data_IF_272913461981
#
_entry.id   IF_272913461981
#
_cell.length_a   1.000
_cell.length_b   1.000
_cell.length_c   1.000
_cell.angle_alpha   90.00
_cell.angle_beta   90.00
_cell.angle_gamma   90.00
#
_symmetry.space_group_name_H-M   'P 1'
#
loop_
_entity.id
_entity.type
_entity.pdbx_description
1 polymer ?
#
# COMPACT_ATOMS: atom_id res chain seq x y z
N UNK A 1 -81.53 31.85 -63.36
CA UNK A 1 -80.22 31.61 -62.47
C UNK A 1 -79.88 30.28 -62.55
N UNK A 2 -78.88 30.24 -63.36
CA UNK A 2 -77.41 29.90 -63.22
C UNK A 2 -77.38 27.97 -62.17
N UNK A 3 -77.54 27.47 -63.18
CA UNK A 3 -76.65 25.74 -63.38
C UNK A 3 -76.26 24.74 -62.15
N UNK A 4 -76.48 23.59 -61.95
CA UNK A 4 -75.81 22.42 -61.66
C UNK A 4 -74.68 22.49 -61.23
N UNK A 5 -73.76 22.55 -60.73
CA UNK A 5 -72.68 21.72 -59.72
C UNK A 5 -72.33 19.97 -59.26
N UNK A 6 -71.96 19.81 -59.72
CA UNK A 6 -71.46 18.20 -59.76
C UNK A 6 -70.21 18.33 -59.06
N UNK A 7 -70.11 17.44 -57.43
CA UNK A 7 -68.45 17.26 -57.01
C UNK A 7 -68.61 16.04 -56.97
N UNK A 8 -67.06 15.91 -57.36
CA UNK A 8 -66.59 14.31 -57.71
C UNK A 8 -65.52 13.99 -56.27
N UNK A 9 -66.30 12.50 -56.20
CA UNK A 9 -65.13 11.37 -55.74
C UNK A 9 -63.82 11.86 -55.69
N UNK A 10 -63.38 11.90 -54.15
CA UNK A 10 -61.55 11.52 -53.91
C UNK A 10 -61.58 10.55 -53.28
N UNK A 11 -60.78 9.10 -53.85
CA UNK A 11 -61.00 8.64 -52.71
C UNK A 11 -59.31 8.53 -52.03
N UNK A 12 -58.89 9.01 -51.02
CA UNK A 12 -57.63 8.66 -49.91
C UNK A 12 -57.81 6.72 -49.33
N UNK A 13 -56.51 6.13 -50.14
CA UNK A 13 -56.02 4.70 -49.23
C UNK A 13 -55.33 5.71 -48.56
N UNK A 14 -55.70 4.68 -47.22
CA UNK A 14 -54.33 4.75 -46.21
C UNK A 14 -53.58 2.91 -46.31
N UNK A 15 -52.28 3.67 -46.36
CA UNK A 15 -51.47 2.66 -46.37
C UNK A 15 -51.04 1.94 -45.20
N UNK A 16 -50.84 1.29 -44.22
CA UNK A 16 -50.28 0.67 -42.66
C UNK A 16 -48.82 0.25 -42.87
N UNK A 17 -47.88 1.01 -42.53
CA UNK A 17 -46.21 0.35 -42.58
C UNK A 17 -46.45 -0.12 -41.43
N UNK A 18 -45.93 -1.24 -41.41
CA UNK A 18 -45.75 -2.42 -40.69
C UNK A 18 -44.07 -2.26 -40.59
N UNK A 19 -43.89 -1.65 -39.25
CA UNK A 19 -42.78 -1.98 -38.29
C UNK A 19 -42.09 -3.26 -38.31
N UNK A 20 -41.48 -3.82 -38.81
CA UNK A 20 -40.62 -5.42 -38.60
C UNK A 20 -39.64 -5.01 -37.16
N UNK A 21 -39.93 -5.25 -36.20
CA UNK A 21 -39.58 -5.65 -34.54
C UNK A 21 -38.40 -6.85 -34.94
N UNK A 22 -37.14 -6.34 -34.63
CA UNK A 22 -35.99 -7.62 -35.27
C UNK A 22 -35.22 -7.64 -33.27
N UNK A 23 -35.68 -8.48 -33.21
CA UNK A 23 -35.05 -8.74 -31.63
C UNK A 23 -33.39 -8.60 -31.24
N UNK A 24 -33.58 -7.48 -30.90
CA UNK A 24 -32.15 -6.94 -30.03
C UNK A 24 -31.54 -8.43 -29.36
N UNK A 25 -30.42 -9.01 -29.90
CA UNK A 25 -29.70 -9.68 -29.03
C UNK A 25 -28.35 -9.18 -28.50
N UNK A 26 -28.97 -8.90 -26.85
CA UNK A 26 -27.80 -8.29 -25.91
C UNK A 26 -26.87 -9.57 -26.00
N UNK A 27 -26.06 -9.27 -26.66
CA UNK A 27 -24.47 -9.79 -26.44
C UNK A 27 -23.79 -9.69 -25.23
N UNK A 28 -23.85 -10.35 -24.19
CA UNK A 28 -23.09 -9.96 -22.71
C UNK A 28 -21.51 -10.44 -23.61
N UNK A 29 -21.20 -9.24 -23.82
CA UNK A 29 -19.35 -8.90 -23.85
C UNK A 29 -19.15 -9.77 -22.27
N UNK A 30 -18.54 -10.88 -22.46
CA UNK A 30 -17.48 -11.37 -21.63
C UNK A 30 -16.71 -10.38 -21.23
N UNK A 31 -16.68 -9.87 -20.32
CA UNK A 31 -15.97 -9.07 -19.28
C UNK A 31 -14.26 -9.99 -19.36
N UNK A 32 -13.36 -9.10 -19.38
CA UNK A 32 -12.45 -10.05 -18.80
C UNK A 32 -12.44 -10.55 -17.94
N UNK A 33 -11.79 -11.71 -17.65
CA UNK A 33 -11.41 -12.06 -16.23
C UNK A 33 -10.39 -11.47 -15.59
N UNK A 34 -10.68 -10.75 -14.24
CA UNK A 34 -9.95 -9.91 -13.62
C UNK A 34 -9.37 -11.29 -12.85
N UNK A 35 -8.00 -11.27 -12.50
CA UNK A 35 -7.39 -12.21 -11.88
C UNK A 35 -8.01 -12.01 -10.67
N UNK A 36 -7.99 -13.68 -9.99
CA UNK A 36 -8.80 -13.92 -8.77
C UNK A 36 -8.14 -13.24 -7.53
N UNK A 37 -8.84 -12.57 -6.80
CA UNK A 37 -7.98 -11.65 -5.21
C UNK A 37 -8.01 -12.85 -4.50
N UNK A 38 -6.63 -12.69 -4.09
CA UNK A 38 -5.91 -13.27 -3.49
C UNK A 38 -6.36 -13.16 -1.79
N UNK A 39 -6.24 -13.82 -0.83
CA UNK A 39 -6.60 -13.59 0.94
C UNK A 39 -4.79 -13.16 1.45
N UNK A 40 -5.10 -11.63 1.68
CA UNK A 40 -3.41 -10.88 2.30
C UNK A 40 -4.13 -10.99 3.49
N UNK A 41 -3.11 -10.99 4.59
CA UNK A 41 -3.10 -10.94 5.88
C UNK A 41 -2.40 -9.40 6.24
N UNK A 42 -2.80 -8.36 6.88
CA UNK A 42 -2.58 -7.50 7.48
C UNK A 42 -1.59 -7.49 8.81
N UNK A 43 -0.18 -7.44 8.12
CA UNK A 43 0.98 -7.58 9.04
C UNK A 43 2.11 -6.16 8.92
N UNK A 44 2.90 -6.55 9.87
CA UNK A 44 4.08 -5.58 9.87
C UNK A 44 3.69 -4.04 9.98
N UNK A 45 2.68 -4.00 10.48
CA UNK A 45 2.48 -2.90 12.01
C UNK A 45 3.30 -2.95 13.34
N UNK A 46 3.04 -1.20 13.39
CA UNK A 46 3.75 -1.37 15.14
C UNK A 46 2.50 -1.87 16.17
N UNK A 47 2.97 -2.08 17.29
CA UNK A 47 1.91 -2.18 18.60
C UNK A 47 0.74 -1.69 18.43
N UNK A 48 -0.36 -1.79 18.29
CA UNK A 48 -1.72 -1.16 18.48
C UNK A 48 -2.13 0.03 17.31
N UNK A 49 -1.26 -0.34 16.38
CA UNK A 49 -1.62 0.34 14.90
C UNK A 49 -2.60 0.10 13.94
N UNK A 50 -3.12 0.33 13.19
CA UNK A 50 -3.59 0.40 12.49
C UNK A 50 -3.28 0.71 10.69
N UNK A 51 -3.84 0.01 10.00
CA UNK A 51 -3.37 0.28 8.62
C UNK A 51 -4.74 0.81 8.00
N UNK A 52 -4.21 2.28 7.12
CA UNK A 52 -4.97 2.94 6.83
C UNK A 52 -5.16 2.23 5.23
N UNK A 53 -6.56 1.90 4.95
CA UNK A 53 -7.10 1.76 3.71
C UNK A 53 -7.65 3.52 2.50
N UNK A 54 -7.22 3.97 1.39
CA UNK A 54 -7.28 5.16 1.32
C UNK A 54 -8.05 5.11 -0.02
N UNK A 55 -8.69 5.98 -0.80
CA UNK A 55 -9.83 6.49 -1.71
C UNK A 55 -8.47 6.50 -2.71
N UNK A 56 -7.44 6.67 -3.08
CA UNK A 56 -6.38 6.91 -4.00
C UNK A 56 -5.32 6.25 -3.13
N UNK A 57 -4.25 5.01 -4.46
CA UNK A 57 -3.35 4.79 -4.19
C UNK A 57 -1.95 5.75 -3.77
N UNK A 58 -2.36 6.41 -2.75
CA UNK A 58 -1.07 7.90 -2.34
C UNK A 58 -1.11 8.05 -0.81
N UNK A 59 0.08 7.89 -0.25
CA UNK A 59 0.63 7.80 1.16
C UNK A 59 -0.37 9.27 1.53
N UNK A 60 -0.81 10.57 0.85
CA UNK A 60 -1.72 11.49 1.16
C UNK A 60 -3.46 11.44 0.68
N UNK A 61 -3.73 10.27 0.19
CA UNK A 61 -5.23 9.83 -0.17
C UNK A 61 -5.72 10.25 0.93
N UNK A 62 -7.13 10.28 1.04
CA UNK A 62 -7.70 10.43 2.03
C UNK A 62 -8.55 9.21 2.32
N UNK A 63 -8.65 8.83 4.00
CA UNK A 63 -8.42 7.06 4.73
C UNK A 63 -10.04 6.86 4.44
N UNK A 64 -10.35 5.73 3.75
CA UNK A 64 -11.77 5.64 3.42
C UNK A 64 -11.86 4.30 5.11
N UNK A 65 -10.82 3.90 5.11
CA UNK A 65 -10.84 2.56 6.64
C UNK A 65 -9.73 2.56 7.41
N UNK A 66 -9.67 2.02 8.27
CA UNK A 66 -8.58 1.48 9.42
C UNK A 66 -8.56 -0.02 9.60
N UNK A 67 -7.61 -0.50 9.14
CA UNK A 67 -7.76 -2.29 9.87
C UNK A 67 -6.49 -2.84 10.64
N UNK A 68 -6.68 -3.28 11.91
CA UNK A 68 -5.79 -3.92 12.47
C UNK A 68 -5.30 -4.72 12.09
N UNK A 69 -4.01 -4.69 12.36
CA UNK A 69 -2.81 -6.41 11.96
C UNK A 69 -3.94 -7.54 12.71
N UNK A 70 -3.37 -8.42 11.52
CA UNK A 70 -3.81 -9.77 11.71
C UNK A 70 -5.62 -9.69 10.89
N UNK A 71 -5.96 -8.69 10.49
CA UNK A 71 -7.01 -9.04 9.65
C UNK A 71 -6.91 -9.22 7.83
N UNK A 72 -7.56 -10.30 7.75
CA UNK A 72 -7.75 -10.52 6.41
C UNK A 72 -8.34 -9.94 5.55
N UNK A 73 -8.25 -9.73 4.07
CA UNK A 73 -8.63 -9.11 3.33
C UNK A 73 -8.35 -9.91 1.63
N UNK A 74 -9.24 -9.61 0.45
CA UNK A 74 -9.09 -9.89 -0.52
C UNK A 74 -8.30 -8.47 -0.56
N UNK A 75 -7.26 -9.25 -1.62
CA UNK A 75 -5.90 -8.58 -2.47
C UNK A 75 -6.69 -8.81 -4.01
N UNK A 76 -7.14 -7.68 -4.97
CA UNK A 76 -6.95 -7.75 -5.93
C UNK A 76 -6.20 -7.47 -7.20
N UNK A 77 -4.74 -7.16 -6.50
CA UNK A 77 -3.73 -7.16 -7.26
C UNK A 77 -2.60 -5.42 -6.60
N UNK A 78 -1.39 -5.76 -7.00
CA UNK A 78 -0.77 -4.66 -6.83
C UNK A 78 -0.52 -3.62 -7.82
N UNK A 79 -0.41 -2.80 -8.33
CA UNK A 79 0.10 -1.18 -9.18
C UNK A 79 1.30 -0.71 -8.74
N UNK A 80 2.25 -0.27 -9.07
CA UNK A 80 3.19 0.60 -8.87
C UNK A 80 2.46 2.39 -8.85
N UNK A 81 2.61 3.13 -7.94
CA UNK A 81 2.00 4.34 -8.27
C UNK A 81 3.44 4.91 -7.52
N UNK A 82 4.14 6.39 -8.32
CA UNK A 82 5.06 6.91 -7.44
C UNK A 82 6.35 6.56 -7.27
N UNK A 83 6.68 4.89 -7.81
CA UNK A 83 7.41 3.79 -7.58
C UNK A 83 7.22 3.35 -6.51
N UNK A 84 6.28 3.00 -5.78
CA UNK A 84 5.80 2.03 -4.58
C UNK A 84 4.48 1.09 -5.35
N UNK A 85 4.46 -0.29 -4.59
CA UNK A 85 4.13 -1.12 -4.66
C UNK A 85 2.28 -0.62 -3.76
N UNK A 86 1.32 -0.32 -4.23
CA UNK A 86 0.11 -0.19 -3.42
C UNK A 86 -0.89 -1.23 -4.03
N UNK A 87 -1.80 -1.79 -3.42
CA UNK A 87 -3.01 -3.00 -3.77
C UNK A 87 -3.90 -2.33 -3.33
N UNK A 88 -4.86 -2.87 -4.41
CA UNK A 88 -6.31 -2.59 -3.86
C UNK A 88 -7.20 -3.62 -2.96
N UNK A 89 -7.93 -3.26 -2.29
CA UNK A 89 -8.39 -4.70 -1.16
C UNK A 89 -9.49 -3.82 -0.50
N UNK A 90 -10.16 -5.20 0.04
CA UNK A 90 -11.12 -5.22 0.55
C UNK A 90 -11.48 -6.03 1.89
N UNK A 91 -11.70 -5.88 2.98
CA UNK A 91 -11.92 -6.47 4.01
C UNK A 91 -12.85 -7.46 3.94
N UNK A 92 -12.37 -9.10 4.43
CA UNK A 92 -13.38 -10.04 3.96
C UNK A 92 -14.56 -9.84 5.29
N UNK A 93 -14.34 -9.65 6.53
CA UNK A 93 -15.69 -9.62 7.39
C UNK A 93 -16.91 -8.41 7.05
N UNK A 94 -16.12 -7.30 6.50
CA UNK A 94 -16.88 -6.08 5.99
C UNK A 94 -16.45 -5.59 4.71
N UNK A 95 -17.03 -6.17 3.51
CA UNK A 95 -16.75 -5.46 2.24
C UNK A 95 -16.82 -4.24 1.78
N UNK A 96 -17.42 -3.37 3.11
CA UNK A 96 -17.59 -2.03 3.14
C UNK A 96 -16.53 -1.08 2.98
N UNK A 97 -15.53 -1.77 3.84
CA UNK A 97 -14.25 -1.43 3.81
C UNK A 97 -13.46 -1.59 2.61
N UNK A 98 -13.23 -1.04 1.89
CA UNK A 98 -11.90 -1.22 0.35
C UNK A 98 -11.45 0.42 0.62
N UNK A 99 -10.45 -0.24 -0.41
CA UNK A 99 -9.51 0.96 -0.70
C UNK A 99 -7.79 0.43 -1.21
N UNK A 100 -7.28 1.14 -1.26
CA UNK A 100 -5.56 1.25 -1.83
C UNK A 100 -4.75 1.09 -0.07
N UNK A 101 -4.05 0.14 -0.22
CA UNK A 101 -3.02 0.27 1.06
C UNK A 101 -1.77 -0.21 0.17
N UNK A 102 -0.81 0.50 1.10
CA UNK A 102 0.64 -0.38 0.92
C UNK A 102 0.49 -1.58 0.69
N UNK A 103 1.74 -2.15 -0.36
CA UNK A 103 1.69 -3.44 -0.43
C UNK A 103 2.77 -4.34 0.76
N UNK A 104 3.93 -3.40 1.13
CA UNK A 104 4.40 -3.71 2.85
C UNK A 104 3.87 -4.49 3.69
N UNK A 105 2.68 -4.24 4.03
CA UNK A 105 1.52 -4.64 4.87
C UNK A 105 0.74 -5.76 5.17
N UNK A 106 0.79 -6.05 3.53
CA UNK A 106 -0.44 -7.24 2.91
C UNK A 106 0.95 -8.56 2.71
N UNK A 107 0.42 -9.52 3.45
CA UNK A 107 1.02 -11.02 3.10
C UNK A 107 0.34 -12.49 2.96
N UNK A 108 0.08 -13.04 1.89
CA UNK A 108 1.17 -12.84 0.37
C UNK A 108 0.58 -11.30 0.26
N UNK A 109 1.92 -11.01 -1.25
CA UNK A 109 1.25 -10.17 -1.73
C UNK A 109 1.31 -10.51 -3.17
N UNK A 110 0.61 -9.74 -3.50
CA UNK A 110 -0.56 -9.98 -4.53
C UNK A 110 0.39 -9.51 -6.18
N UNK A 111 1.24 -9.76 -6.70
CA UNK A 111 1.92 -9.27 -7.98
C UNK A 111 1.00 -9.13 -9.07
N UNK A 112 -0.16 -9.72 -9.50
CA UNK A 112 -0.91 -9.17 -10.30
C UNK A 112 -1.64 -7.66 -10.25
N UNK A 113 -1.72 -7.35 -11.47
CA UNK A 113 -2.01 -5.46 -12.06
C UNK A 113 -3.48 -5.69 -11.45
N UNK A 114 -4.16 -4.89 -10.88
CA UNK A 114 -4.91 -4.28 -10.86
C UNK A 114 -5.30 -3.68 -12.17
N UNK A 115 -6.66 -4.16 -12.81
CA UNK A 115 -7.12 -3.30 -14.21
C UNK A 115 -7.58 -2.19 -14.03
N UNK A 116 -6.61 -0.99 -15.27
CA UNK A 116 -7.05 0.40 -15.52
C UNK A 116 -8.31 0.95 -15.03
N UNK A 117 -9.47 0.23 -15.25
CA UNK A 117 -11.09 0.36 -15.03
C UNK A 117 -11.10 0.78 -13.50
N UNK A 118 -10.47 -0.50 -12.63
CA UNK A 118 -10.38 -0.25 -11.07
C UNK A 118 -9.94 0.34 -10.55
N UNK A 119 -8.72 1.03 -10.88
CA UNK A 119 -7.97 1.66 -10.69
C UNK A 119 -8.20 3.29 -10.60
N UNK A 120 -9.72 3.93 -11.19
CA UNK A 120 -10.02 5.07 -11.09
C UNK A 120 -11.55 4.82 -10.21
N UNK A 121 -12.02 3.84 -9.67
CA UNK A 121 -13.59 3.68 -9.33
C UNK A 121 -13.14 4.32 -7.53
N UNK A 122 -13.89 5.54 -7.38
CA UNK A 122 -15.08 5.55 -6.42
C UNK A 122 -16.26 5.83 -6.28
N UNK A 123 -16.88 5.20 -5.45
CA UNK A 123 -18.28 4.45 -5.61
C UNK A 123 -19.24 5.38 -6.31
N UNK A 124 -20.30 4.67 -7.21
CA UNK A 124 -21.19 6.17 -7.80
C UNK A 124 -22.06 6.88 -6.79
N UNK A 125 -21.66 8.08 -6.90
CA UNK A 125 -22.46 9.12 -6.45
C UNK A 125 -23.80 8.84 -7.13
N UNK A 126 -24.60 8.76 -6.81
CA UNK A 126 -26.17 8.60 -6.94
C UNK A 126 -26.11 10.32 -7.25
N UNK A 127 -26.57 10.65 -8.35
CA UNK A 127 -27.02 11.79 -8.84
C UNK A 127 -27.95 12.69 -7.69
N UNK A 128 -27.53 13.29 -6.83
CA UNK A 128 -28.90 14.21 -5.67
C UNK A 128 -28.98 15.60 -5.95
N UNK A 129 -29.08 16.48 -6.93
CA UNK A 129 -29.70 17.55 -7.12
C UNK A 129 -28.87 18.35 -6.19
N UNK A 130 -27.75 19.45 -6.01
CA UNK A 130 -27.82 20.77 -5.53
C UNK A 130 -28.55 21.92 -6.41
N UNK A 131 -29.40 22.92 -5.73
CA UNK A 131 -30.00 24.05 -6.59
C UNK A 131 -29.19 24.94 -6.83
N UNK A 132 -28.98 25.63 -8.15
CA UNK A 132 -28.30 26.45 -8.47
C UNK A 132 -28.83 28.13 -7.26
N UNK A 133 -28.14 29.13 -7.65
CA UNK A 133 -28.74 30.26 -7.17
C UNK A 133 -27.03 31.04 -8.08
N UNK A 134 -27.74 32.13 -8.82
CA UNK A 134 -27.20 32.96 -9.44
C UNK A 134 -26.43 34.91 -8.43
N UNK A 135 -25.61 35.42 -9.23
CA UNK A 135 -24.88 36.59 -9.23
C UNK A 135 -24.49 37.52 -8.98
N UNK A 136 -23.59 38.57 -9.21
CA UNK A 136 -23.30 39.75 -8.56
C UNK A 136 -21.58 39.75 -8.25
N UNK A 137 -21.26 40.54 -8.99
CA UNK A 137 -20.52 41.81 -10.06
C UNK A 137 -19.77 42.34 -10.44
N UNK A 138 -19.26 42.44 -11.46
CA UNK A 138 -18.07 43.47 -12.26
C UNK A 138 -17.01 44.42 -11.31
N UNK A 139 -15.80 44.38 -11.92
CA UNK A 139 -15.05 46.03 -12.08
C UNK A 139 -13.71 45.61 -13.29
N UNK A 140 -13.79 45.51 -14.21
CA UNK A 140 -12.75 46.67 -14.93
C UNK A 140 -11.57 47.14 -15.21
N UNK A 141 -10.92 47.03 -16.22
CA UNK A 141 -9.92 47.73 -17.01
C UNK A 141 -9.79 47.47 -18.12
N UNK A 142 -9.19 48.14 -19.50
CA UNK A 142 -9.12 47.63 -21.16
C UNK A 142 -7.86 48.56 -21.40
N UNK A 143 -6.58 48.02 -21.51
CA UNK A 143 -5.65 47.65 -22.73
C UNK A 143 -5.19 49.14 -23.32
N UNK A 144 -4.12 49.05 -24.39
CA UNK A 144 -3.58 48.03 -25.35
C UNK A 144 -1.89 48.60 -25.61
N UNK A 145 -1.25 47.69 -25.59
CA UNK A 145 0.05 47.53 -26.74
C UNK A 145 0.52 46.43 -27.11
N UNK A 146 0.76 46.08 -28.56
CA UNK A 146 1.60 45.29 -29.10
C UNK A 146 3.40 44.64 -28.77
N UNK A 147 2.82 43.41 -28.94
CA UNK A 147 4.15 43.13 -29.76
C UNK A 147 4.49 42.02 -29.91
N UNK A 148 4.24 41.28 -30.70
CA UNK A 148 5.07 39.34 -30.56
C UNK A 148 6.22 39.41 -31.13
N UNK A 149 6.65 38.35 -30.67
CA UNK A 149 6.86 37.25 -31.98
C UNK A 149 6.65 35.69 -31.47
N UNK A 150 6.58 35.03 -32.32
CA UNK A 150 6.27 33.91 -32.46
C UNK A 150 7.42 32.81 -31.86
N UNK A 151 7.15 31.70 -31.58
CA UNK A 151 8.21 30.80 -31.54
C UNK A 151 7.85 29.62 -31.78
N UNK A 152 8.16 29.14 -32.50
CA UNK A 152 8.37 27.79 -32.56
C UNK A 152 7.94 26.29 -32.28
N UNK A 153 6.98 25.83 -33.05
CA UNK A 153 6.98 24.22 -32.37
C UNK A 153 7.80 23.44 -32.97
N UNK A 154 8.29 22.66 -32.53
CA UNK A 154 9.71 21.30 -33.71
C UNK A 154 8.63 20.69 -33.77
N UNK A 155 8.66 20.44 -35.23
CA UNK A 155 8.56 19.41 -35.98
C UNK A 155 9.23 17.68 -35.51
N UNK A 156 8.59 16.71 -36.12
CA UNK A 156 9.06 15.52 -35.36
C UNK A 156 10.17 14.79 -36.09
N UNK A 157 10.94 14.18 -35.30
CA UNK A 157 11.85 13.55 -35.39
C UNK A 157 11.74 12.09 -35.52
N UNK A 158 12.66 11.44 -36.67
CA UNK A 158 12.50 10.27 -37.47
C UNK A 158 12.50 8.69 -36.63
N UNK A 159 11.48 8.13 -36.69
CA UNK A 159 11.34 6.03 -36.59
C UNK A 159 12.85 6.09 -37.07
N UNK A 160 13.97 5.69 -36.41
CA UNK A 160 14.88 5.36 -36.56
C UNK A 160 14.48 3.82 -36.55
N UNK A 161 14.76 2.93 -37.62
CA UNK A 161 14.58 1.47 -37.43
C UNK A 161 15.25 0.65 -36.16
N UNK A 162 14.80 -0.61 -35.42
CA UNK A 162 15.22 -0.98 -34.65
C UNK A 162 15.48 -2.51 -35.44
N UNK A 163 17.29 -2.42 -35.88
CA UNK A 163 17.66 -3.77 -36.01
C UNK A 163 17.38 -5.08 -35.07
N UNK A 164 16.61 -6.05 -35.90
CA UNK A 164 15.67 -7.35 -34.92
C UNK A 164 16.95 -8.06 -35.42
N UNK A 165 17.54 -8.40 -33.96
CA UNK A 165 18.69 -9.26 -33.39
C UNK A 165 17.72 -11.00 -33.62
N UNK A 166 18.28 -11.65 -34.39
CA UNK A 166 17.98 -13.24 -34.45
C UNK A 166 17.63 -13.85 -32.91
N UNK A 167 16.42 -14.27 -32.96
CA UNK A 167 16.00 -15.09 -31.67
C UNK A 167 16.91 -16.49 -31.32
N UNK A 168 17.54 -16.32 -30.58
CA UNK A 168 17.83 -17.77 -30.00
C UNK A 168 17.04 -18.60 -29.70
N UNK A 169 16.93 -20.25 -30.07
CA UNK A 169 16.55 -20.73 -29.76
C UNK A 169 16.77 -21.05 -27.71
N UNK A 170 15.58 -20.69 -27.30
CA UNK A 170 14.80 -21.17 -25.74
C UNK A 170 15.12 -23.16 -25.32
N UNK A 171 16.59 -23.01 -24.45
CA UNK A 171 16.62 -24.44 -24.07
C UNK A 171 15.78 -24.68 -23.02
N UNK A 172 15.36 -26.28 -23.15
CA UNK A 172 14.29 -26.74 -22.38
C UNK A 172 14.34 -27.01 -21.13
N UNK A 173 13.76 -26.29 -20.28
CA UNK A 173 14.03 -26.16 -18.84
C UNK A 173 14.41 -27.56 -18.34
N UNK A 174 15.65 -27.07 -16.87
CA UNK A 174 16.29 -27.95 -16.63
C UNK A 174 15.24 -29.20 -15.57
N UNK A 175 15.80 -30.60 -16.02
CA UNK A 175 15.24 -32.21 -15.42
C UNK A 175 15.26 -31.79 -14.01
N UNK A 176 13.97 -31.24 -13.00
CA UNK A 176 13.96 -31.30 -11.63
C UNK A 176 14.54 -32.46 -10.82
N UNK A 177 13.77 -34.02 -11.65
CA UNK A 177 14.09 -34.93 -11.21
C UNK A 177 15.18 -35.24 -11.26
N UNK A 178 16.25 -35.41 -12.20
CA UNK A 178 17.88 -35.43 -11.66
C UNK A 178 17.94 -34.53 -10.87
N UNK A 179 17.79 -33.78 -9.95
CA UNK A 179 18.60 -32.98 -9.03
C UNK A 179 17.91 -32.94 -7.55
N UNK A 180 16.92 -33.76 -7.65
CA UNK A 180 16.09 -34.19 -6.04
C UNK A 180 16.74 -35.61 -5.44
N UNK A 181 17.55 -35.99 -6.82
CA UNK A 181 18.01 -37.44 -6.40
C UNK A 181 17.25 -38.38 -6.13
N UNK A 182 17.34 -39.90 -7.11
CA UNK A 182 16.56 -40.80 -6.72
C UNK A 182 16.01 -41.32 -5.51
N UNK A 183 15.75 -40.47 -4.29
CA UNK A 183 14.92 -40.96 -2.82
C UNK A 183 14.23 -42.34 -3.06
N UNK A 184 15.19 -43.23 -3.19
CA UNK A 184 14.62 -44.70 -2.84
C UNK A 184 13.55 -44.29 -1.61
N UNK A 185 12.24 -43.95 -1.53
CA UNK A 185 11.44 -43.51 -0.71
C UNK A 185 11.74 -45.20 0.31
N UNK A 186 12.65 -44.80 1.27
CA UNK A 186 12.16 -45.69 2.28
C UNK A 186 10.89 -46.15 2.98
N UNK A 187 10.39 -46.87 3.03
CA UNK A 187 8.58 -47.42 3.58
C UNK A 187 8.73 -46.58 4.90
N UNK A 188 7.38 -46.13 4.64
CA UNK A 188 7.18 -45.19 6.21
C UNK A 188 7.09 -46.43 7.06
N UNK A 189 8.08 -45.91 8.16
CA UNK A 189 8.18 -46.68 9.48
C UNK A 189 6.44 -46.89 9.73
N UNK A 190 6.55 -48.22 10.63
CA UNK A 190 5.20 -48.71 10.68
C UNK A 190 4.49 -48.02 12.06
N UNK A 191 2.83 -48.16 11.91
CA UNK A 191 2.07 -47.34 13.06
C UNK A 191 3.02 -47.33 14.40
N UNK A 192 3.42 -49.28 14.38
CA UNK A 192 3.88 -49.45 15.86
C UNK A 192 5.25 -48.40 16.22
N UNK A 193 5.86 -48.67 15.24
CA UNK A 193 7.44 -47.75 15.77
C UNK A 193 6.71 -45.88 15.74
N UNK A 194 5.77 -45.85 14.78
CA UNK A 194 5.13 -44.36 15.34
C UNK A 194 5.31 -44.23 16.62
N UNK A 195 4.53 -44.84 17.25
CA UNK A 195 3.79 -44.91 18.35
C UNK A 195 4.70 -44.87 19.60
N UNK A 196 5.77 -46.03 19.35
CA UNK A 196 6.97 -46.03 20.36
C UNK A 196 7.60 -45.03 19.99
N UNK A 197 8.03 -44.08 19.64
CA UNK A 197 9.08 -42.85 19.02
C UNK A 197 8.07 -41.48 19.50
N UNK A 198 6.75 -42.04 19.95
CA UNK A 198 6.07 -40.93 20.15
C UNK A 198 5.88 -41.32 22.11
N UNK A 199 5.78 -42.20 22.45
CA UNK A 199 6.19 -42.17 23.68
C UNK A 199 7.52 -42.46 24.79
N UNK A 200 7.79 -42.19 23.79
CA UNK A 200 9.77 -41.97 24.91
C UNK A 200 9.62 -40.54 24.51
N UNK A 201 9.44 -39.79 23.28
CA UNK A 201 9.47 -38.42 23.72
C UNK A 201 8.71 -37.41 24.30
N UNK A 202 7.70 -38.43 24.93
CA UNK A 202 6.51 -37.44 25.90
C UNK A 202 7.28 -37.95 27.45
N UNK A 203 8.10 -38.93 27.47
CA UNK A 203 8.70 -39.28 28.62
C UNK A 203 9.83 -38.48 28.82
N UNK A 204 10.28 -38.59 27.88
CA UNK A 204 11.68 -37.52 28.01
C UNK A 204 11.31 -36.14 28.29
N UNK A 205 10.25 -35.48 27.88
CA UNK A 205 9.89 -34.53 27.88
C UNK A 205 9.14 -33.94 29.77
N UNK A 206 8.95 -35.26 30.01
CA UNK A 206 8.50 -35.54 31.17
C UNK A 206 10.14 -35.25 32.40
N UNK A 207 10.68 -35.94 32.19
CA UNK A 207 12.18 -35.74 33.02
C UNK A 207 12.87 -34.13 32.92
N UNK A 208 12.56 -34.03 31.43
CA UNK A 208 12.98 -32.10 31.81
C UNK A 208 12.40 -31.50 32.42
N UNK A 209 10.73 -31.52 32.44
CA UNK A 209 10.05 -30.84 33.04
C UNK A 209 10.20 -30.43 34.92
N UNK A 210 10.59 -32.24 35.57
CA UNK A 210 10.63 -32.32 36.67
C UNK A 210 11.83 -31.28 36.90
N UNK A 211 13.47 -32.04 36.31
CA UNK A 211 14.14 -30.81 36.91
C UNK A 211 14.23 -29.89 36.96
N UNK A 212 13.19 -28.94 35.75
CA UNK A 212 12.96 -27.58 36.03
C UNK A 212 12.40 -27.18 37.24
N UNK A 213 11.10 -28.04 38.15
CA UNK A 213 10.46 -27.57 38.94
C UNK A 213 11.32 -27.96 40.75
N UNK A 214 12.56 -28.06 40.44
CA UNK A 214 13.26 -28.29 41.82
C UNK A 214 13.93 -26.84 42.39
N UNK A 215 13.62 -25.85 41.14
CA UNK A 215 14.36 -24.68 41.53
C UNK A 215 13.33 -23.13 41.98
N UNK A 216 12.33 -23.43 42.53
CA UNK A 216 11.43 -22.23 43.22
C UNK A 216 11.08 -22.76 44.19
N UNK A 217 11.75 -21.78 45.52
CA UNK A 217 11.54 -22.07 46.91
C UNK A 217 10.00 -21.33 46.59
N UNK A 218 9.13 -21.58 47.52
CA UNK A 218 7.61 -20.63 48.33
C UNK A 218 8.04 -19.13 48.61
N UNK A 219 7.31 -18.66 47.71
CA UNK A 219 6.62 -17.19 48.25
C UNK A 219 5.14 -16.97 47.84
N UNK A 220 4.32 -16.46 48.31
CA UNK A 220 2.63 -16.57 48.71
C UNK A 220 2.08 -15.31 47.57
N UNK A 221 0.66 -15.64 47.31
CA UNK A 221 -0.19 -15.50 46.35
C UNK A 221 -0.87 -13.95 46.24
N UNK A 222 -0.13 -13.27 46.17
CA UNK A 222 -0.63 -11.68 46.05
C UNK A 222 -1.28 -11.73 44.59
N UNK A 223 -2.80 -11.74 44.24
CA UNK A 223 -2.89 -12.04 42.16
C UNK A 223 -2.18 -10.70 41.79
N UNK A 224 -0.90 -10.56 41.47
CA UNK A 224 -0.59 -9.60 40.32
C UNK A 224 -1.29 -9.83 39.19
N UNK A 225 -2.21 -9.01 38.75
CA UNK A 225 -2.55 -9.08 37.29
C UNK A 225 -1.19 -8.87 36.11
N UNK A 226 -1.13 -9.89 35.52
CA UNK A 226 0.10 -9.60 34.55
C UNK A 226 -0.37 -8.20 34.23
N UNK A 227 0.43 -7.38 34.40
CA UNK A 227 1.14 -6.65 33.70
C UNK A 227 1.60 -7.04 32.69
N UNK A 228 1.03 -6.41 31.43
CA UNK A 228 1.43 -6.64 30.07
C UNK A 228 3.13 -6.74 29.91
N UNK A 229 3.33 -7.26 29.55
CA UNK A 229 5.07 -6.74 29.41
C UNK A 229 5.37 -5.64 28.91
N UNK A 230 5.40 -4.81 29.66
CA UNK A 230 5.90 -3.35 29.06
C UNK A 230 7.08 -4.01 28.12
N UNK A 231 6.92 -3.91 26.97
CA UNK A 231 8.26 -3.81 26.16
C UNK A 231 8.86 -2.69 26.48
N UNK A 232 9.63 -3.26 27.33
CA UNK A 232 10.86 -2.13 28.21
C UNK A 232 11.34 -1.23 26.63
N UNK A 233 10.91 0.03 26.51
CA UNK A 233 11.36 0.94 25.47
C UNK A 233 13.01 0.88 25.49
N UNK A 234 13.11 -0.70 24.16
CA UNK A 234 15.37 -0.75 24.45
C UNK A 234 15.15 1.23 23.67
N UNK A 235 15.99 1.51 24.00
CA UNK A 235 16.35 2.90 23.35
C UNK A 235 16.93 2.16 21.97
N UNK A 236 16.61 2.05 21.02
CA UNK A 236 17.04 1.71 19.69
C UNK A 236 17.98 2.92 19.62
N UNK A 237 19.52 2.90 19.54
CA UNK A 237 20.28 3.66 20.32
C UNK A 237 22.08 3.57 19.97
N UNK A 238 22.06 2.22 19.97
CA UNK A 238 23.34 2.09 19.98
C UNK A 238 24.21 1.02 18.59
N UNK A 239 22.77 0.70 17.74
CA UNK A 239 23.41 -0.43 16.75
C UNK A 239 22.99 0.30 15.48
N UNK A 240 22.99 1.40 15.23
CA UNK A 240 22.95 1.99 13.64
C UNK A 240 21.38 1.53 13.13
N UNK A 241 20.48 1.95 14.06
CA UNK A 241 18.77 1.79 14.08
C UNK A 241 18.59 2.55 14.75
N UNK A 242 17.08 3.56 14.07
CA UNK A 242 16.26 3.81 14.97
C UNK A 242 14.55 3.90 14.85
N UNK A 243 13.63 4.29 15.19
CA UNK A 243 12.30 4.83 15.16
C UNK A 243 12.34 5.32 14.02
N UNK A 244 11.71 5.32 12.91
CA UNK A 244 11.30 6.08 11.88
C UNK A 244 10.11 5.96 11.10
N UNK A 245 9.35 6.83 10.77
CA UNK A 245 8.16 6.76 9.49
C UNK A 245 8.36 7.96 8.64
N UNK A 246 8.13 7.33 7.41
CA UNK A 246 8.22 8.48 6.12
C UNK A 246 7.37 8.97 5.65
N UNK A 247 6.18 8.51 5.83
CA UNK A 247 4.76 8.57 5.35
C UNK A 247 3.70 8.92 6.60
N UNK A 248 2.82 9.98 6.13
CA UNK A 248 1.55 10.05 6.82
C UNK A 248 0.55 8.61 7.73
N UNK A 249 0.46 8.60 8.60
CA UNK A 249 -0.75 7.31 9.38
C UNK A 249 0.35 5.87 8.97
N UNK A 250 1.70 6.04 8.91
CA UNK A 250 2.35 4.86 8.66
C UNK A 250 2.68 4.59 10.62
N UNK A 251 2.57 3.18 10.80
CA UNK A 251 3.65 2.83 12.15
C UNK A 251 4.63 3.22 11.91
N UNK A 252 5.54 3.96 13.17
CA UNK A 252 7.21 3.79 13.24
C UNK A 252 7.36 2.33 13.28
N UNK A 253 8.41 2.59 12.26
CA UNK A 253 9.02 1.37 11.51
C UNK A 253 10.61 1.78 11.87
N UNK A 254 11.46 0.94 11.81
CA UNK A 254 12.85 0.50 12.14
C UNK A 254 13.64 0.92 10.68
N UNK A 255 14.76 2.27 10.82
CA UNK A 255 15.43 2.58 9.85
C UNK A 255 17.02 2.81 10.29
N UNK A 256 17.73 1.72 9.46
CA UNK A 256 19.04 2.41 9.46
C UNK A 256 20.15 3.37 9.48
N UNK A 257 20.80 3.91 10.44
CA UNK A 257 21.76 5.22 10.54
C UNK A 257 22.83 5.40 10.41
N UNK A 258 23.66 5.79 10.09
CA UNK A 258 25.28 6.45 9.78
C UNK A 258 25.23 7.11 10.31
N UNK A 259 26.07 7.62 11.23
CA UNK A 259 26.25 8.52 12.37
C UNK A 259 27.87 9.12 11.92
N UNK A 260 27.98 10.42 11.11
CA UNK A 260 29.45 10.89 11.37
C UNK A 260 29.40 11.76 12.36
N UNK A 261 30.13 12.19 13.65
CA UNK A 261 30.67 13.22 14.04
C UNK A 261 31.44 14.25 13.74
N UNK A 262 31.26 15.36 13.75
CA UNK A 262 31.98 16.94 13.72
C UNK A 262 32.75 17.26 14.68
N UNK A 263 32.84 18.40 14.96
CA UNK A 263 33.99 19.31 16.04
C UNK A 263 32.48 20.16 16.53
N UNK A 264 32.71 20.62 17.89
CA UNK A 264 31.78 21.89 18.83
C UNK A 264 30.58 20.98 18.83
N UNK A 265 30.50 19.35 18.81
CA UNK A 265 29.28 18.30 19.54
C UNK A 265 28.59 18.84 17.76
N UNK A 266 28.91 18.93 17.14
CA UNK A 266 28.19 18.45 15.55
C UNK A 266 28.20 17.12 15.11
N UNK A 267 27.11 16.89 14.74
CA UNK A 267 26.91 15.54 14.49
C UNK A 267 25.63 15.17 13.25
N UNK A 268 26.16 14.78 12.50
CA UNK A 268 25.30 14.49 11.13
C UNK A 268 24.70 12.72 10.67
N UNK A 269 23.47 12.32 10.55
CA UNK A 269 22.92 11.68 10.86
C UNK A 269 21.96 11.13 9.65
N UNK A 270 22.65 9.92 8.87
CA UNK A 270 22.22 9.63 7.91
C UNK A 270 20.76 8.40 8.33
N UNK A 271 19.52 8.93 7.78
CA UNK A 271 18.58 8.35 8.15
C UNK A 271 18.52 6.99 7.04
N UNK A 272 18.37 5.85 6.36
CA UNK A 272 18.38 5.42 5.58
C UNK A 272 17.10 4.17 5.87
N UNK A 273 15.36 4.65 5.20
CA UNK A 273 14.25 4.08 4.94
C UNK A 273 14.19 2.64 4.70
N UNK A 274 13.59 1.55 4.94
CA UNK A 274 13.39 0.68 4.60
C UNK A 274 12.92 0.26 2.84
N UNK A 275 12.22 0.84 2.52
CA UNK A 275 11.82 1.31 1.25
C UNK A 275 12.89 1.93 0.19
N UNK A 276 14.16 2.64 0.97
CA UNK A 276 15.09 3.09 0.27
C UNK A 276 15.50 4.36 -0.01
N UNK A 277 16.08 5.07 -0.60
CA UNK A 277 16.62 6.52 -0.11
C UNK A 277 16.96 7.33 1.43
N UNK A 278 17.31 8.18 1.72
CA UNK A 278 18.36 8.80 2.71
C UNK A 278 17.60 10.04 3.15
N UNK A 279 17.57 10.29 4.83
CA UNK A 279 17.50 11.45 5.20
C UNK A 279 18.64 12.26 5.79
N UNK A 280 19.51 13.25 5.68
CA UNK A 280 20.45 13.57 6.73
C UNK A 280 19.48 14.40 7.63
N UNK A 281 19.73 14.48 8.93
CA UNK A 281 19.24 15.28 9.89
C UNK A 281 20.65 15.77 10.56
N UNK A 282 20.57 16.80 11.00
CA UNK A 282 22.36 17.34 11.47
C UNK A 282 21.76 17.89 12.74
N UNK A 283 22.56 17.54 13.69
CA UNK A 283 22.68 17.69 15.38
C UNK A 283 23.78 18.81 15.56
N UNK A 284 23.68 19.34 16.90
CA UNK A 284 24.39 20.15 17.54
C UNK A 284 24.25 20.18 18.52
N UNK A 285 25.07 19.79 19.51
CA UNK A 285 25.03 19.65 20.96
C UNK A 285 24.13 18.82 21.29
N UNK A 286 23.98 17.33 20.78
CA UNK A 286 22.82 16.63 20.79
C UNK A 286 21.34 16.98 20.74
N UNK A 287 20.78 17.84 20.01
CA UNK A 287 19.88 18.54 19.55
C UNK A 287 19.79 18.49 18.64
N UNK A 288 18.56 18.26 17.42
CA UNK A 288 18.24 18.60 16.35
C UNK A 288 18.42 20.00 15.79
N UNK A 289 19.28 19.95 14.53
CA UNK A 289 19.46 21.10 14.02
C UNK A 289 18.72 21.40 12.72
N UNK A 290 18.54 20.63 12.09
CA UNK A 290 17.70 20.88 10.78
C UNK A 290 17.89 19.36 9.93
N UNK A 291 17.41 19.67 8.64
CA UNK A 291 17.82 18.30 7.31
C UNK A 291 18.28 18.94 6.32
N UNK A 292 18.31 17.77 5.25
CA UNK A 292 18.45 18.19 4.30
C UNK A 292 17.30 18.38 3.44
N UNK A 293 16.16 18.64 3.85
CA UNK A 293 14.94 18.55 3.19
C UNK A 293 14.16 20.16 2.89
N UNK A 294 14.19 20.06 1.85
CA UNK A 294 13.11 21.38 1.77
C UNK A 294 11.70 21.58 1.89
N UNK A 295 12.10 21.82 3.68
CA UNK A 295 10.53 21.15 4.51
C UNK A 295 10.71 21.77 5.81
N UNK A 296 9.32 22.19 6.80
CA UNK A 296 9.34 22.48 7.69
C UNK A 296 10.01 21.52 8.39
N UNK A 297 11.04 21.96 9.41
CA UNK A 297 11.44 20.77 10.86
C UNK A 297 11.32 21.36 11.89
N UNK A 298 10.81 20.59 12.54
CA UNK A 298 9.87 20.62 14.18
C UNK A 298 10.27 19.52 15.13
N UNK A 299 11.06 19.80 16.23
CA UNK A 299 11.33 18.86 17.10
C UNK A 299 11.28 19.15 18.41
N UNK A 300 10.32 17.99 19.76
CA UNK A 300 10.37 18.01 20.64
C UNK A 300 11.07 16.92 21.24
N UNK A 301 11.55 17.47 22.64
CA UNK A 301 12.26 16.56 23.64
C UNK A 301 11.85 16.09 24.79
N UNK A 302 11.68 14.58 24.85
CA UNK A 302 11.03 14.55 26.53
C UNK A 302 12.91 13.50 26.59
N UNK A 303 13.43 13.82 27.85
CA UNK A 303 14.70 13.19 28.24
C UNK A 303 15.44 13.32 27.50
N UNK A 304 16.27 12.99 27.18
CA UNK A 304 17.16 12.35 26.08
C UNK A 304 16.72 11.82 24.71
N UNK A 305 15.48 11.66 24.76
CA UNK A 305 15.13 11.34 23.40
C UNK A 305 14.61 12.63 22.36
N UNK A 306 14.42 12.41 21.19
CA UNK A 306 14.87 14.03 20.22
C UNK A 306 13.43 13.44 19.49
N UNK A 307 11.88 13.91 19.41
CA UNK A 307 11.20 13.45 18.35
C UNK A 307 10.98 14.64 17.37
N UNK A 308 11.70 14.39 16.37
CA UNK A 308 11.54 14.88 14.77
C UNK A 308 10.81 15.00 14.20
N UNK A 309 10.13 15.81 13.40
CA UNK A 309 8.96 15.85 12.44
C UNK A 309 9.91 16.67 11.00
N UNK A 310 9.74 16.18 10.03
CA UNK A 310 10.44 16.46 8.95
C UNK A 310 8.86 16.63 7.80
N UNK A 311 8.24 18.14 7.74
CA UNK A 311 7.24 18.59 6.69
C UNK A 311 5.93 17.73 7.48
N UNK A 312 4.94 17.16 6.35
CA UNK A 312 4.07 16.80 7.02
C UNK A 312 3.93 15.30 7.58
N UNK A 313 5.04 14.26 7.23
CA UNK A 313 4.85 12.86 7.17
C UNK A 313 6.14 12.55 7.81
N UNK A 314 7.51 12.83 7.73
CA UNK A 314 8.45 12.55 8.33
C UNK A 314 8.52 12.48 9.74
N UNK A 315 8.62 11.49 10.41
CA UNK A 315 8.54 11.05 11.72
C UNK A 315 9.98 10.11 12.01
N UNK A 316 10.93 10.95 13.11
CA UNK A 316 12.01 10.00 13.59
C UNK A 316 12.17 10.30 15.14
N UNK A 317 12.81 8.88 15.48
CA UNK A 317 13.39 9.30 17.02
C UNK A 317 14.68 9.00 17.29
N UNK A 318 15.29 10.07 17.63
CA UNK A 318 16.69 9.90 17.71
C UNK A 318 17.00 10.46 19.31
N UNK A 319 17.90 9.31 19.72
CA UNK A 319 18.61 10.00 21.43
C UNK A 319 19.88 10.48 21.07
N UNK A 320 19.84 11.10 22.49
CA UNK A 320 21.24 11.97 22.71
C UNK A 320 22.44 11.23 22.34
N UNK A 321 22.75 10.27 23.03
CA UNK A 321 23.62 8.95 22.56
C UNK A 321 23.92 8.63 21.49
N UNK A 322 23.48 8.25 20.58
CA UNK A 322 23.45 8.10 19.17
C UNK A 322 24.44 9.22 18.55
N UNK A 323 23.47 10.41 18.69
CA UNK A 323 24.31 11.97 18.58
C UNK A 323 25.67 11.98 18.65
N UNK A 324 25.49 11.95 19.88
CA UNK A 324 26.82 12.12 20.63
C UNK A 324 28.00 11.04 21.13
N UNK A 325 27.60 10.12 20.88
CA UNK A 325 28.56 8.55 20.82
C UNK A 325 28.70 8.20 22.02
N UNK A 326 27.72 8.54 23.42
CA UNK A 326 27.91 8.21 24.58
C UNK A 326 27.09 7.44 25.21
#
# INVERSE_FOLDING_TARGET
MRRRLTLRRTLLTAAPLLFAALPVIAQEASAPASPDPIISIVSGLAPDDLLNLRATASAVGKTEARLPSGTSVKNYGCNIFNGYPWCKVQDLKNPSLFGWAPARYLTPNNPAAVPEDQIAVAPPANAGEAPANPAGEMITSVGPNDTAPVAEAPAPMDASATSRAPRQPIAPPPDLGSRLGNSDHAAPPSIATITDNAMQDAIGMAYVAKDNSAAAGTQSIARLEPKPPQAAWVPAGTDGDIPCARYVGEPMTHCAVKVVRGKDGKADITVTWPDGGTRLISFNAGKPAGSDADADFRSTREGTLNMIRIGVSERFEITDGLALGN
#
